data_IF_972732042414
#
_entry.id   IF_972732042414
#
_cell.length_a   1.000
_cell.length_b   1.000
_cell.length_c   1.000
_cell.angle_alpha   90.00
_cell.angle_beta   90.00
_cell.angle_gamma   90.00
#
_symmetry.space_group_name_H-M   'P 1'
#
loop_
_entity.id
_entity.type
_entity.pdbx_description
1 polymer ?
#
# COMPACT_ATOMS: atom_id res chain seq x y z
N UNK A 1 21.14 0.88 -16.98
CA UNK A 1 19.45 0.47 -16.64
C UNK A 1 19.21 -0.82 -17.27
N UNK A 2 19.40 -1.26 -18.46
CA UNK A 2 19.17 -2.52 -19.10
C UNK A 2 19.54 -3.89 -18.53
N UNK A 3 21.39 -3.41 -17.87
CA UNK A 3 22.01 -4.53 -17.40
C UNK A 3 21.59 -4.61 -15.63
N UNK A 4 21.15 -3.91 -14.81
CA UNK A 4 20.86 -3.82 -13.54
C UNK A 4 19.40 -4.89 -14.24
N UNK A 5 18.40 -4.48 -14.88
CA UNK A 5 17.24 -5.14 -15.16
C UNK A 5 16.91 -6.45 -15.69
N UNK A 6 18.10 -6.42 -16.30
CA UNK A 6 18.88 -8.03 -16.46
C UNK A 6 19.14 -8.82 -15.77
N UNK A 7 19.85 -8.81 -14.66
CA UNK A 7 20.15 -9.29 -13.71
C UNK A 7 19.11 -9.35 -12.24
N UNK A 8 18.19 -8.32 -12.39
CA UNK A 8 17.21 -8.82 -11.50
C UNK A 8 16.24 -9.75 -11.92
N UNK A 9 15.83 -9.62 -13.13
CA UNK A 9 14.80 -10.47 -13.50
C UNK A 9 15.86 -12.18 -13.72
N UNK A 10 16.81 -12.51 -13.74
CA UNK A 10 17.88 -13.52 -14.00
C UNK A 10 18.00 -13.72 -12.41
N UNK A 11 18.58 -13.19 -11.49
CA UNK A 11 18.43 -13.01 -10.27
C UNK A 11 17.44 -13.68 -9.46
N UNK A 12 16.12 -13.13 -10.07
CA UNK A 12 14.90 -13.47 -9.41
C UNK A 12 14.79 -15.24 -9.88
N UNK A 13 14.39 -15.06 -11.30
CA UNK A 13 14.15 -16.91 -12.41
C UNK A 13 15.15 -17.62 -11.80
N UNK A 14 16.10 -17.39 -11.43
CA UNK A 14 17.36 -18.48 -11.26
C UNK A 14 17.28 -19.41 -9.64
N UNK A 15 16.68 -18.10 -8.96
CA UNK A 15 16.43 -18.59 -7.32
C UNK A 15 15.27 -19.54 -7.49
N UNK A 16 15.41 -20.01 -6.17
CA UNK A 16 14.14 -21.21 -6.01
C UNK A 16 12.87 -20.57 -5.59
N UNK A 17 12.10 -21.36 -6.16
CA UNK A 17 10.51 -20.38 -5.98
C UNK A 17 10.46 -20.69 -4.35
N UNK A 18 9.72 -19.64 -3.88
CA UNK A 18 9.79 -19.84 -2.43
C UNK A 18 8.58 -20.69 -2.18
N UNK A 19 8.47 -21.27 -0.48
CA UNK A 19 7.72 -22.64 -0.31
C UNK A 19 6.50 -22.34 -0.13
N UNK A 20 5.55 -23.08 -0.70
CA UNK A 20 4.07 -22.95 -0.72
C UNK A 20 3.42 -22.75 0.70
N UNK A 21 3.87 -23.06 1.37
CA UNK A 21 3.39 -23.08 3.02
C UNK A 21 3.66 -21.54 3.55
N UNK A 22 5.21 -21.07 3.32
CA UNK A 22 5.09 -19.75 3.27
C UNK A 22 4.38 -18.49 2.71
N UNK A 23 3.81 -19.42 1.44
CA UNK A 23 3.24 -18.18 0.91
C UNK A 23 1.22 -18.72 1.30
N UNK A 24 0.89 -19.54 1.53
CA UNK A 24 -0.04 -19.68 1.88
C UNK A 24 -0.42 -18.75 3.72
N UNK A 25 0.89 -18.89 4.51
CA UNK A 25 0.40 -17.98 5.58
C UNK A 25 0.53 -17.09 5.52
N UNK A 26 1.58 -16.14 4.73
CA UNK A 26 1.38 -14.78 3.81
C UNK A 26 -0.21 -14.23 3.52
N UNK A 27 -0.73 -15.31 2.64
CA UNK A 27 -1.79 -14.75 1.76
C UNK A 27 -2.52 -14.96 2.88
N UNK A 28 -2.88 -15.57 3.55
CA UNK A 28 -3.85 -15.67 4.89
C UNK A 28 -3.71 -14.62 6.06
N UNK A 29 -2.75 -13.97 6.14
CA UNK A 29 -2.34 -13.28 7.19
C UNK A 29 -2.29 -11.65 6.12
N UNK A 30 -2.07 -11.14 5.42
CA UNK A 30 -2.26 -10.06 4.59
C UNK A 30 -2.83 -9.86 3.74
N UNK A 31 -4.05 -10.58 2.90
CA UNK A 31 -4.87 -10.85 2.30
C UNK A 31 -5.22 -9.68 1.04
N UNK A 32 -3.60 -9.84 0.46
CA UNK A 32 -2.78 -9.55 -0.81
C UNK A 32 -3.94 -9.38 -1.84
N UNK A 33 -3.72 -7.38 -2.39
CA UNK A 33 -4.68 -8.07 -3.88
C UNK A 33 -3.71 -8.51 -4.86
N UNK A 34 -4.14 -8.82 -6.47
CA UNK A 34 -3.26 -9.38 -7.49
C UNK A 34 -3.65 -10.15 -7.69
N UNK A 35 -2.53 -11.01 -8.54
CA UNK A 35 -2.16 -12.26 -9.25
C UNK A 35 -2.07 -13.57 -8.49
N UNK A 36 -2.69 -13.79 -7.20
CA UNK A 36 -3.00 -14.73 -6.41
C UNK A 36 -3.75 -15.83 -6.38
N UNK A 37 -4.20 -16.17 -7.86
CA UNK A 37 -5.00 -17.30 -8.05
C UNK A 37 -4.23 -18.60 -7.68
N UNK A 38 -3.27 -18.99 -7.80
CA UNK A 38 -2.94 -20.24 -7.64
C UNK A 38 -2.56 -20.26 -5.91
N UNK A 39 -2.67 -19.51 -5.41
CA UNK A 39 -2.78 -19.73 -3.72
C UNK A 39 -3.54 -19.79 -3.20
N UNK A 40 -4.50 -19.09 -3.53
CA UNK A 40 -5.46 -18.91 -3.54
C UNK A 40 -6.53 -20.23 -3.30
N UNK A 41 -6.46 -20.69 -4.67
CA UNK A 41 -6.65 -22.17 -5.02
C UNK A 41 -6.21 -23.59 -4.34
N UNK A 42 -5.26 -22.92 -3.93
CA UNK A 42 -4.30 -24.24 -3.40
C UNK A 42 -4.69 -24.20 -1.51
N UNK A 43 -5.10 -23.16 -1.01
CA UNK A 43 -6.19 -22.42 0.05
C UNK A 43 -7.34 -23.21 0.24
N UNK A 44 -8.07 -23.39 -0.40
CA UNK A 44 -9.46 -23.31 -0.94
C UNK A 44 -9.65 -25.12 -0.89
N UNK A 45 -8.42 -25.93 -1.86
CA UNK A 45 -8.38 -26.94 -1.35
C UNK A 45 -7.96 -27.77 -0.22
N UNK A 46 -7.70 -26.55 0.93
CA UNK A 46 -7.64 -26.99 1.75
C UNK A 46 -8.73 -27.18 2.66
N UNK A 47 -9.79 -26.35 2.64
CA UNK A 47 -10.75 -26.13 2.83
C UNK A 47 -11.00 -24.82 4.00
N UNK A 48 -9.83 -24.17 3.81
CA UNK A 48 -9.88 -22.60 4.25
C UNK A 48 -10.83 -21.75 3.40
N UNK A 49 -11.66 -20.81 4.49
CA UNK A 49 -12.66 -20.16 3.70
C UNK A 49 -12.37 -18.50 3.10
N UNK A 50 -11.06 -18.42 2.40
CA UNK A 50 -10.58 -17.39 2.49
C UNK A 50 -11.36 -16.93 1.05
N UNK A 51 -11.72 -15.43 0.90
CA UNK A 51 -11.83 -14.84 0.06
C UNK A 51 -11.02 -13.95 -0.83
N UNK A 52 -11.17 -13.39 -2.13
CA UNK A 52 -10.11 -12.70 -2.82
C UNK A 52 -10.57 -10.93 -2.38
N UNK A 53 -9.62 -11.05 -1.97
CA UNK A 53 -9.49 -9.29 -1.58
C UNK A 53 -9.94 -8.93 -3.06
N UNK A 54 -10.99 -7.81 -3.38
CA UNK A 54 -11.64 -6.62 -4.60
C UNK A 54 -10.81 -5.19 -3.92
N UNK A 55 -10.28 -5.17 -2.76
CA UNK A 55 -10.63 -4.11 -2.52
C UNK A 55 -9.19 -2.71 -3.19
N UNK A 56 -8.65 -3.36 -4.13
CA UNK A 56 -7.11 -2.90 -5.21
C UNK A 56 -7.92 -1.07 -5.28
N UNK A 57 -8.99 -0.85 -5.62
CA UNK A 57 -9.03 0.83 -5.78
C UNK A 57 -9.17 1.51 -4.78
N UNK A 58 -9.34 1.00 -3.60
CA UNK A 58 -9.50 1.94 -2.77
C UNK A 58 -8.02 2.13 -1.63
N UNK A 59 -7.54 0.79 -2.00
CA UNK A 59 -5.57 0.86 -1.34
C UNK A 59 -5.26 1.54 -2.36
N UNK A 60 -5.26 1.53 -3.50
CA UNK A 60 -4.44 2.70 -4.44
C UNK A 60 -4.82 3.78 -3.84
N UNK A 61 -6.39 4.09 -3.99
CA UNK A 61 -6.85 5.59 -4.19
C UNK A 61 -5.94 6.37 -2.65
N UNK A 62 -6.00 5.36 -1.36
CA UNK A 62 -5.03 5.46 0.04
C UNK A 62 -4.01 6.16 -0.53
N UNK A 63 -3.02 4.85 -1.07
CA UNK A 63 -1.55 5.32 -1.36
C UNK A 63 -1.87 6.64 -2.02
N UNK A 64 -2.36 7.08 -3.38
CA UNK A 64 -2.47 8.51 -3.58
C UNK A 64 -2.81 9.50 -2.90
N UNK A 65 -3.26 9.34 -1.67
CA UNK A 65 -3.55 10.41 -1.00
C UNK A 65 -2.93 10.54 0.38
N UNK A 66 -2.33 9.41 0.38
CA UNK A 66 -0.67 9.24 1.29
C UNK A 66 -0.04 9.95 0.74
N UNK A 67 0.71 9.98 -0.81
CA UNK A 67 1.74 10.63 -1.36
C UNK A 67 1.72 12.11 -1.43
N UNK A 68 0.94 12.40 -1.53
CA UNK A 68 0.22 13.94 -1.36
C UNK A 68 -0.10 14.64 -0.06
N UNK A 69 -0.13 13.69 1.11
CA UNK A 69 -0.06 13.94 2.23
C UNK A 69 0.84 14.21 2.70
N UNK A 70 1.62 12.94 2.45
CA UNK A 70 3.38 12.93 2.74
C UNK A 70 4.19 14.39 1.82
N UNK A 71 4.11 14.60 0.40
CA UNK A 71 4.52 16.26 -0.15
C UNK A 71 3.86 17.20 0.87
N UNK A 72 2.95 17.18 0.95
CA UNK A 72 2.50 18.27 1.80
C UNK A 72 3.18 18.67 2.83
N UNK A 73 3.61 17.47 4.06
CA UNK A 73 3.95 17.62 5.37
C UNK A 73 6.01 18.13 4.95
N UNK A 74 6.25 17.76 3.71
CA UNK A 74 8.00 17.92 3.49
C UNK A 74 7.50 19.61 2.71
N UNK A 75 6.55 20.51 1.89
CA UNK A 75 6.77 21.45 1.63
C UNK A 75 6.24 22.75 2.25
N UNK A 76 5.36 22.47 3.57
CA UNK A 76 5.11 22.91 4.35
C UNK A 76 6.32 24.07 5.68
N UNK A 77 7.16 23.26 5.82
CA UNK A 77 8.20 24.29 6.55
C UNK A 77 9.09 24.70 5.65
N UNK A 78 9.06 24.49 4.06
CA UNK A 78 9.64 25.03 3.37
C UNK A 78 9.25 26.33 3.09
N UNK A 79 8.06 26.24 2.58
CA UNK A 79 7.09 27.66 2.89
C UNK A 79 6.89 28.55 4.02
N UNK A 80 7.17 28.09 4.89
CA UNK A 80 7.63 28.93 6.33
C UNK A 80 8.85 29.35 6.29
N UNK A 81 9.62 28.55 6.00
CA UNK A 81 11.10 29.44 5.94
C UNK A 81 11.35 30.56 4.72
N UNK A 82 10.50 30.56 3.70
CA UNK A 82 10.65 31.42 2.47
C UNK A 82 9.99 32.61 2.89
N UNK A 83 9.11 32.82 4.14
CA UNK A 83 7.83 33.27 4.27
C UNK A 83 7.06 33.68 3.63
N UNK A 84 6.27 32.60 2.79
CA UNK A 84 5.48 32.44 1.80
C UNK A 84 4.39 32.40 2.39
N UNK A 85 3.59 32.97 3.58
CA UNK A 85 2.21 32.17 4.25
C UNK A 85 1.20 32.57 3.27
N UNK A 86 0.95 32.79 2.46
CA UNK A 86 -0.40 32.76 1.53
C UNK A 86 0.01 30.87 0.81
N UNK A 87 0.94 30.85 0.41
CA UNK A 87 1.33 29.30 0.03
C UNK A 87 1.56 28.18 1.39
N UNK A 88 2.07 28.46 2.31
CA UNK A 88 1.95 27.93 3.67
C UNK A 88 0.51 27.64 4.05
N UNK A 89 -0.08 28.26 4.29
CA UNK A 89 -1.59 28.22 4.09
C UNK A 89 -2.11 26.72 3.27
N UNK A 90 -2.15 27.47 2.29
CA UNK A 90 -2.87 26.46 0.97
C UNK A 90 -2.30 24.65 1.78
N UNK A 91 -1.08 24.48 1.79
CA UNK A 91 -0.27 23.30 2.01
C UNK A 91 -0.76 22.44 3.16
N UNK A 92 -1.05 23.49 4.30
CA UNK A 92 -1.27 23.40 5.03
C UNK A 92 -2.91 22.87 5.75
N UNK A 93 -3.70 23.86 4.71
CA UNK A 93 -5.13 22.84 4.54
C UNK A 93 -4.97 21.82 3.60
N UNK A 94 -4.52 21.48 2.88
CA UNK A 94 -4.00 20.03 1.91
C UNK A 94 -3.80 19.17 2.71
N UNK A 95 -3.12 19.56 4.13
CA UNK A 95 -2.42 18.75 4.87
C UNK A 95 -3.30 17.97 5.94
N UNK A 96 -3.90 19.17 6.01
CA UNK A 96 -5.28 19.02 7.15
C UNK A 96 -6.56 17.90 6.28
N UNK A 97 -6.89 18.33 5.30
CA UNK A 97 -7.69 17.53 4.29
C UNK A 97 -7.64 16.61 3.99
N UNK A 98 -6.24 15.90 4.31
CA UNK A 98 -5.88 14.89 3.05
C UNK A 98 -5.64 13.59 4.87
N UNK A 99 -5.46 14.18 5.86
CA UNK A 99 -5.03 13.67 7.13
C UNK A 99 -6.68 13.12 7.27
N UNK A 100 -7.43 14.23 7.37
CA UNK A 100 -9.07 14.12 7.54
C UNK A 100 -9.77 12.65 6.88
N UNK A 101 -9.06 12.67 5.60
CA UNK A 101 -9.89 11.56 4.13
C UNK A 101 -9.15 10.15 5.33
N UNK A 102 -7.66 10.29 5.04
CA UNK A 102 -6.79 8.77 5.34
C UNK A 102 -7.59 8.50 6.41
N UNK A 103 -8.34 9.55 7.82
CA UNK A 103 -8.63 9.06 8.96
C UNK A 103 -9.80 7.71 8.61
N UNK A 104 -10.79 8.67 7.92
CA UNK A 104 -12.18 7.79 7.20
C UNK A 104 -11.62 6.81 6.95
N UNK A 105 -10.92 7.02 5.55
CA UNK A 105 -10.91 5.87 4.47
C UNK A 105 -9.83 4.61 5.05
N UNK A 106 -8.63 4.86 5.48
CA UNK A 106 -7.47 4.10 6.19
C UNK A 106 -7.92 3.63 8.04
N UNK A 107 -7.59 4.76 8.35
CA UNK A 107 -7.50 4.62 9.83
C UNK A 107 -8.72 3.34 10.54
N UNK A 108 -10.09 4.29 10.89
CA UNK A 108 -11.41 3.74 10.88
C UNK A 108 -11.45 2.13 10.12
N UNK A 109 -10.84 1.78 8.94
CA UNK A 109 -10.68 0.73 8.55
C UNK A 109 -10.08 -0.06 9.44
N UNK A 110 -8.86 -0.01 9.13
CA UNK A 110 -7.71 -0.99 9.77
C UNK A 110 -8.12 -1.11 11.69
N UNK A 111 -9.23 -0.23 12.16
CA UNK A 111 -9.85 -0.34 13.59
C UNK A 111 -10.46 -1.21 13.91
N UNK A 112 -11.16 -1.53 12.52
CA UNK A 112 -12.25 -2.50 12.22
C UNK A 112 -12.47 -4.09 12.56
N UNK A 113 -10.68 -4.37 12.11
CA UNK A 113 -10.40 -5.17 11.79
C UNK A 113 -10.40 -6.34 12.73
N UNK A 114 -10.67 -7.33 13.17
CA UNK A 114 -11.13 -8.13 14.62
C UNK A 114 -8.99 -8.84 14.65
N UNK A 115 -8.47 -8.50 15.60
CA UNK A 115 -7.23 -9.70 16.22
C UNK A 115 -7.56 -10.59 16.09
#
# INVERSE_FOLDING_TARGET
FGFSLLGSFLGTYLSKPTEMQVLKSFYSTVHPWGWWKPVLEALKKEGKPIEKNNEFLKDMLNCGIGIIWQSSMIVLPIYFMIRDYPKAGVALAIFVMTSVVLKYTWLDRVRKIPN
#
